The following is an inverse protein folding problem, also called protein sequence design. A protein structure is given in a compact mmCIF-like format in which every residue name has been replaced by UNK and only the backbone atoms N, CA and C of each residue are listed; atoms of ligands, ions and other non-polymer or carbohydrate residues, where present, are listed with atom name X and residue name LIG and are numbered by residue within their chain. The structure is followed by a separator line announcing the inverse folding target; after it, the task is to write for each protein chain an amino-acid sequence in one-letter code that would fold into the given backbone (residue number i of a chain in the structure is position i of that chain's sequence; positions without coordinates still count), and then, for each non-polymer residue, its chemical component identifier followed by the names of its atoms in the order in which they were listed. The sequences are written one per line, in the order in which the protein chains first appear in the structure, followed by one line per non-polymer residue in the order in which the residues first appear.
data_IF_525206498124
#
_entry.id   IF_525206498124
#
_cell.length_a   1.000
_cell.length_b   1.000
_cell.length_c   1.000
_cell.angle_alpha   90.00
_cell.angle_beta   90.00
_cell.angle_gamma   90.00
#
_symmetry.space_group_name_H-M   'P 1'
#
loop_
_entity.id
_entity.type
_entity.pdbx_description
1 polymer ?
#
# COMPACT_ATOMS: atom_id res chain seq x y z
N UNK A 1 -20.09 14.52 21.29
CA UNK A 1 -19.72 14.31 20.56
C UNK A 1 -19.26 12.68 20.18
N UNK A 2 -19.93 11.76 19.80
CA UNK A 2 -19.64 10.80 19.89
C UNK A 2 -18.65 10.56 18.20
N UNK A 3 -17.38 10.07 18.29
CA UNK A 3 -16.56 10.68 17.09
C UNK A 3 -17.00 8.90 16.51
N UNK A 4 -18.07 8.85 16.14
CA UNK A 4 -18.34 7.71 15.36
C UNK A 4 -17.18 7.61 13.58
N UNK A 5 -16.05 6.39 13.82
CA UNK A 5 -15.59 6.30 12.84
C UNK A 5 -15.74 6.72 11.34
N UNK A 6 -15.86 7.57 10.57
CA UNK A 6 -16.22 7.72 9.31
C UNK A 6 -15.76 6.65 8.56
N UNK A 7 -16.32 5.82 7.85
CA UNK A 7 -16.49 4.63 6.90
C UNK A 7 -15.20 3.94 7.41
N UNK A 8 -14.68 3.77 8.68
CA UNK A 8 -13.92 2.55 9.09
C UNK A 8 -13.39 1.44 8.26
N UNK A 9 -14.63 0.54 8.22
CA UNK A 9 -15.12 -0.50 7.58
C UNK A 9 -14.36 -0.36 6.02
N UNK A 10 -15.14 0.84 5.22
CA UNK A 10 -14.59 0.98 4.18
C UNK A 10 -12.52 1.49 3.95
N UNK A 11 -12.27 1.69 4.65
CA UNK A 11 -10.76 1.41 4.99
C UNK A 11 -9.87 0.86 4.94
N UNK A 12 -10.28 -0.42 5.86
CA UNK A 12 -10.08 -1.77 5.92
C UNK A 12 -10.32 -2.13 4.58
N UNK A 13 -11.00 -2.15 3.68
CA UNK A 13 -11.34 -3.16 2.82
C UNK A 13 -10.60 -2.67 1.41
N UNK A 14 -10.05 -1.03 1.46
CA UNK A 14 -9.23 -0.78 0.87
C UNK A 14 -7.90 -1.19 0.42
N UNK A 15 -8.10 -1.41 2.68
CA UNK A 15 -6.59 -1.92 2.49
C UNK A 15 -6.02 -2.65 2.26
N UNK A 16 -6.98 -3.86 2.39
CA UNK A 16 -6.77 -4.96 2.02
C UNK A 16 -7.19 -5.53 0.49
N UNK A 17 -7.49 -4.92 -0.40
CA UNK A 17 -7.53 -4.93 -1.81
C UNK A 17 -6.48 -4.51 -2.18
N UNK A 18 -5.84 -3.27 -1.93
CA UNK A 18 -4.57 -2.90 -2.13
C UNK A 18 -3.40 -3.74 -1.92
N UNK A 19 -3.77 -4.90 -0.78
CA UNK A 19 -2.54 -6.15 -0.04
C UNK A 19 -2.98 -6.89 -1.21
N UNK A 20 -3.67 -7.69 -1.57
CA UNK A 20 -4.46 -8.72 -2.65
C UNK A 20 -3.98 -8.22 -3.77
N UNK A 21 -4.42 -7.01 -3.99
CA UNK A 21 -3.65 -6.75 -5.47
C UNK A 21 -1.91 -6.57 -5.87
N UNK A 22 -1.47 -6.47 -4.75
CA UNK A 22 -0.06 -6.57 -4.57
C UNK A 22 0.42 -8.32 -4.37
N UNK A 23 -0.21 -8.94 -4.02
CA UNK A 23 0.14 -10.17 -3.39
C UNK A 23 0.32 -10.88 -4.78
N UNK A 24 -1.26 -11.00 -5.39
CA UNK A 24 -1.59 -11.48 -6.79
C UNK A 24 -0.21 -10.96 -7.90
N UNK A 25 0.02 -9.79 -7.96
CA UNK A 25 1.12 -9.71 -9.01
C UNK A 25 2.77 -10.48 -8.41
N UNK A 26 2.71 -9.97 -7.16
CA UNK A 26 3.61 -11.05 -6.49
C UNK A 26 4.19 -12.56 -7.00
N UNK A 27 2.94 -12.97 -6.72
CA UNK A 27 2.84 -14.62 -7.19
C UNK A 27 2.79 -14.67 -8.86
N UNK A 28 2.45 -13.75 -9.73
CA UNK A 28 2.48 -13.61 -11.19
C UNK A 28 3.87 -13.84 -11.61
N UNK A 29 4.81 -12.94 -10.78
CA UNK A 29 6.22 -12.63 -10.89
C UNK A 29 7.21 -13.90 -10.32
N UNK A 30 7.12 -14.21 -9.21
CA UNK A 30 7.61 -15.92 -8.36
C UNK A 30 7.07 -16.83 -9.48
N UNK A 31 6.39 -17.18 -10.10
CA UNK A 31 5.59 -17.70 -11.26
C UNK A 31 6.29 -17.85 -12.25
N UNK A 32 7.00 -16.83 -12.65
CA UNK A 32 7.18 -16.30 -13.66
C UNK A 32 9.02 -16.68 -13.81
N UNK A 33 9.61 -17.57 -14.33
CA UNK A 33 11.48 -17.41 -14.51
C UNK A 33 11.81 -16.40 -14.84
N UNK A 34 11.51 -15.69 -16.62
CA UNK A 34 11.88 -14.50 -16.77
C UNK A 34 11.27 -13.11 -15.96
N UNK A 35 10.61 -13.20 -15.35
CA UNK A 35 10.59 -12.01 -13.96
C UNK A 35 11.21 -12.10 -12.96
N UNK A 36 10.68 -13.18 -12.06
CA UNK A 36 11.69 -13.45 -10.83
C UNK A 36 13.20 -13.14 -10.96
N UNK A 37 14.11 -13.99 -12.00
CA UNK A 37 15.14 -13.58 -12.53
C UNK A 37 16.41 -12.34 -12.55
N UNK A 38 15.40 -11.51 -12.70
CA UNK A 38 15.61 -9.89 -12.90
C UNK A 38 16.79 -9.45 -11.70
N UNK A 39 18.00 -9.04 -12.12
CA UNK A 39 18.60 -8.35 -11.44
C UNK A 39 18.27 -7.81 -10.17
N UNK A 40 18.69 -8.08 -8.92
CA UNK A 40 18.55 -7.26 -7.72
C UNK A 40 19.17 -5.77 -7.63
N UNK A 41 18.33 -4.28 -7.51
CA UNK A 41 18.78 -3.22 -7.54
C UNK A 41 19.60 -2.81 -5.92
N UNK A 42 20.63 -3.30 -5.54
CA UNK A 42 20.96 -3.20 -4.16
C UNK A 42 20.05 -2.10 -3.61
N UNK A 43 20.14 -2.61 -2.01
CA UNK A 43 19.59 -1.38 -1.24
C UNK A 43 18.08 -0.84 -1.49
N UNK A 44 17.73 -0.80 -2.54
CA UNK A 44 16.92 -0.42 -3.68
C UNK A 44 15.53 -1.60 -3.74
N UNK A 45 15.58 -2.33 -4.14
CA UNK A 45 14.60 -3.61 -4.23
C UNK A 45 14.65 -4.29 -4.51
N UNK A 46 14.65 -5.69 -4.21
CA UNK A 46 15.09 -7.22 -3.78
C UNK A 46 14.38 -7.92 -5.27
N UNK A 47 13.38 -7.24 -5.62
CA UNK A 47 12.30 -7.74 -6.62
C UNK A 47 11.91 -6.64 -7.48
N UNK A 48 12.74 -6.48 -8.51
CA UNK A 48 12.42 -4.92 -9.02
C UNK A 48 11.33 -5.11 -10.12
N UNK A 49 10.88 -6.55 -10.79
CA UNK A 49 9.59 -6.45 -11.47
C UNK A 49 8.00 -6.41 -10.54
N UNK A 50 8.67 -7.07 -8.95
CA UNK A 50 7.37 -7.06 -8.73
C UNK A 50 7.26 -5.33 -8.10
N UNK A 51 8.21 -4.68 -7.08
CA UNK A 51 8.21 -3.36 -6.45
C UNK A 51 7.44 -2.64 -7.96
N UNK A 52 8.66 -2.11 -8.54
CA UNK A 52 8.65 -0.94 -9.81
C UNK A 52 7.21 -1.24 -10.65
N UNK A 53 6.73 -1.78 -11.19
CA UNK A 53 5.16 -2.19 -11.63
C UNK A 53 4.09 -1.50 -10.03
N UNK A 54 4.46 -2.40 -9.35
CA UNK A 54 3.24 -2.17 -8.01
C UNK A 54 2.94 -0.79 -7.50
N UNK A 55 4.46 -0.05 -7.42
CA UNK A 55 4.57 1.61 -7.09
C UNK A 55 3.69 2.29 -8.23
N UNK A 56 3.61 2.44 -9.35
CA UNK A 56 3.62 2.64 -10.38
C UNK A 56 1.97 2.75 -10.08
N UNK A 57 1.52 1.20 -10.07
CA UNK A 57 -0.07 0.99 -10.21
C UNK A 57 -0.65 1.74 -9.07
N UNK A 58 0.26 1.52 -7.76
CA UNK A 58 -0.30 1.93 -6.14
C UNK A 58 -0.59 3.25 -6.79
N UNK A 59 0.38 4.05 -7.05
CA UNK A 59 0.10 5.72 -6.94
C UNK A 59 -1.50 5.69 -7.73
N UNK A 60 -1.55 4.75 -8.99
CA UNK A 60 -3.02 5.45 -9.46
C UNK A 60 -4.60 4.93 -8.99
N UNK A 61 -3.95 3.40 -8.07
CA UNK A 61 -4.90 2.60 -7.02
C UNK A 61 -5.39 3.76 -5.88
N UNK A 62 -4.46 4.16 -5.46
CA UNK A 62 -4.30 4.98 -4.15
C UNK A 62 -4.96 6.47 -4.78
N UNK A 63 -4.79 7.39 -5.61
CA UNK A 63 -5.57 8.48 -6.10
C UNK A 63 -6.91 8.04 -6.24
N UNK A 64 -7.54 7.20 -6.94
CA UNK A 64 -8.96 6.77 -7.35
C UNK A 64 -9.31 6.67 -5.77
N UNK A 65 -8.73 5.43 -5.33
CA UNK A 65 -9.52 4.61 -4.02
C UNK A 65 -9.86 6.19 -2.54
N UNK A 66 -8.67 6.67 -2.39
CA UNK A 66 -9.07 8.35 -1.45
C UNK A 66 -9.71 9.24 -1.92
N UNK A 67 -10.07 9.20 -3.55
CA UNK A 67 -11.04 10.17 -4.02
C UNK A 67 -12.35 9.53 -3.42
N UNK A 68 -12.36 8.13 -4.08
CA UNK A 68 -13.88 7.64 -3.67
C UNK A 68 -14.43 7.74 -1.94
N UNK A 69 -12.88 7.72 -1.25
CA UNK A 69 -13.07 7.62 -0.10
C UNK A 69 -13.75 9.02 0.65
N UNK A 70 -13.21 10.25 0.25
CA UNK A 70 -13.29 12.15 0.39
C UNK A 70 -14.40 12.36 -0.12
N UNK A 71 -15.25 11.84 -1.02
CA UNK A 71 -15.90 12.48 -1.69
C UNK A 71 -17.04 12.88 -1.05
N UNK A 72 -17.35 12.07 0.52
CA UNK A 72 -18.38 12.70 1.24
C UNK A 72 -18.50 13.22 2.74
N UNK A 73 -17.17 13.64 2.75
CA UNK A 73 -16.86 14.02 4.11
C UNK A 73 -16.18 15.49 3.80
N UNK A 74 -16.43 16.26 5.02
CA UNK A 74 -16.28 17.62 4.78
C UNK A 74 -14.58 17.98 5.32
N UNK A 75 -14.11 17.02 6.37
CA UNK A 75 -13.10 17.24 6.82
C UNK A 75 -12.01 16.25 5.93
N UNK A 76 -11.72 16.59 4.46
CA UNK A 76 -10.87 15.51 3.85
C UNK A 76 -9.79 15.37 4.27
N UNK A 77 -8.76 16.26 4.67
CA UNK A 77 -7.49 16.52 5.10
C UNK A 77 -7.37 15.48 6.57
N UNK A 78 -8.17 15.67 7.46
CA UNK A 78 -8.17 14.36 8.12
C UNK A 78 -8.82 13.04 8.09
N UNK A 79 -9.46 12.59 7.14
CA UNK A 79 -10.00 11.37 6.53
C UNK A 79 -8.80 11.03 5.75
N UNK A 80 -8.63 11.74 5.09
CA UNK A 80 -7.54 11.67 4.36
C UNK A 80 -6.53 10.47 4.98
N UNK A 81 -5.85 11.31 5.87
CA UNK A 81 -4.40 10.63 6.95
C UNK A 81 -4.95 9.43 7.94
N UNK A 82 -6.18 9.03 7.87
CA UNK A 82 -6.91 8.15 8.51
C UNK A 82 -7.09 7.17 7.60
N UNK A 83 -7.25 7.08 6.23
CA UNK A 83 -7.19 6.21 5.27
C UNK A 83 -5.90 5.73 4.96
N UNK A 84 -5.14 6.76 5.02
CA UNK A 84 -3.27 6.17 4.42
C UNK A 84 -3.17 5.79 5.77
N UNK A 85 -2.85 5.98 6.79
CA UNK A 85 -2.94 5.28 8.05
C UNK A 85 -3.47 3.65 8.35
N UNK A 86 -4.33 3.62 7.92
CA UNK A 86 -5.10 2.19 7.93
C UNK A 86 -4.49 1.31 6.84
N UNK A 87 -4.06 1.79 5.51
CA UNK A 87 -3.63 0.96 4.55
C UNK A 87 -2.04 0.76 4.83
N UNK A 88 -1.31 1.99 5.19
CA UNK A 88 -0.12 1.42 5.90
C UNK A 88 0.22 0.52 7.24
N UNK A 89 -1.32 0.47 8.26
CA UNK A 89 -0.90 -0.37 9.27
C UNK A 89 -1.31 -2.13 8.98
N UNK A 90 -2.50 -1.76 8.03
CA UNK A 90 -3.23 -3.08 7.58
C UNK A 90 -1.93 -3.69 6.09
N UNK A 91 -1.26 -3.50 5.62
CA UNK A 91 -0.50 -3.54 4.68
C UNK A 91 1.08 -4.18 5.67
N UNK A 92 1.74 -3.59 6.14
CA UNK A 92 2.64 -3.97 7.32
C UNK A 92 2.57 -4.95 7.71
N UNK A 93 1.31 -5.34 8.36
CA UNK A 93 1.00 -6.00 9.21
C UNK A 93 0.68 -7.82 8.28
N UNK A 94 -0.09 -7.05 7.40
CA UNK A 94 -0.13 -8.58 6.25
C UNK A 94 1.21 -8.74 5.79
N UNK A 95 2.06 -8.13 5.62
CA UNK A 95 3.00 -8.39 4.32
C UNK A 95 4.23 -8.91 6.02
N UNK A 96 4.30 -8.55 7.56
CA UNK A 96 5.08 -9.00 8.44
C UNK A 96 4.80 -11.12 8.25
N UNK A 97 2.91 -10.87 8.16
CA UNK A 97 2.56 -12.43 8.44
C UNK A 97 3.01 -13.27 7.51
N UNK A 98 2.88 -12.38 6.25
CA UNK A 98 3.23 -13.77 5.08
C UNK A 98 4.62 -13.61 4.90
N UNK A 99 5.56 -12.88 4.74
CA UNK A 99 7.10 -12.41 4.55
C UNK A 99 7.36 -13.04 5.70
N UNK A 100 7.37 -12.70 6.49
CA UNK A 100 8.14 -12.32 7.79
C UNK A 100 8.28 -13.92 8.54
N UNK A 101 6.50 -14.19 8.78
CA UNK A 101 5.98 -15.36 9.44
C UNK A 101 6.45 -16.44 8.61
N UNK A 102 5.57 -16.39 7.16
CA UNK A 102 5.34 -17.17 6.75
C UNK A 102 6.28 -17.66 5.78
N UNK A 103 6.98 -16.83 4.77
CA UNK A 103 7.97 -17.41 3.94
C UNK A 103 9.61 -16.96 4.74
N UNK A 104 9.64 -16.67 5.99
CA UNK A 104 10.88 -16.87 6.56
C UNK A 104 11.55 -15.56 5.55
N UNK A 105 11.06 -14.15 5.10
CA UNK A 105 11.85 -13.32 4.72
C UNK A 105 12.21 -12.38 5.02
N UNK A 106 13.48 -12.64 6.09
CA UNK A 106 13.45 -11.15 6.91
C UNK A 106 14.27 -10.43 6.42
N UNK A 107 14.94 -10.33 4.85
CA UNK A 107 15.62 -9.30 4.30
C UNK A 107 14.41 -8.20 3.49
N UNK A 108 13.11 -9.18 3.56
CA UNK A 108 12.31 -8.52 2.35
C UNK A 108 11.87 -6.54 3.12
N UNK A 109 11.88 -6.92 4.55
CA UNK A 109 12.13 -5.04 5.16
C UNK A 109 13.43 -4.24 4.83
N UNK A 110 14.34 -4.98 4.63
CA UNK A 110 15.83 -4.03 3.92
C UNK A 110 16.00 -3.15 3.24
N UNK A 111 14.87 -3.36 2.44
CA UNK A 111 14.65 -2.41 0.81
C UNK A 111 13.83 -1.37 1.13
N UNK A 112 14.44 -0.30 0.17
CA UNK A 112 13.75 1.02 0.40
C UNK A 112 12.37 1.04 -0.53
N UNK A 113 12.07 0.26 -1.21
CA UNK A 113 11.05 0.35 -2.25
C UNK A 113 9.96 -0.36 -1.43
N UNK A 114 9.86 -0.81 -0.35
CA UNK A 114 8.84 -1.13 0.85
C UNK A 114 8.34 0.22 1.17
N UNK A 115 9.48 0.19 1.80
CA UNK A 115 9.32 1.59 2.75
C UNK A 115 9.06 2.76 2.42
N UNK A 116 9.29 3.34 0.82
CA UNK A 116 9.00 4.24 0.44
C UNK A 116 7.29 4.37 -0.24
N UNK A 117 6.56 2.82 -0.74
CA UNK A 117 5.41 2.27 -0.51
C UNK A 117 4.61 2.34 0.54
N UNK A 118 5.01 2.51 1.62
CA UNK A 118 4.54 2.83 2.58
C UNK A 118 4.23 3.87 3.37
N UNK A 119 5.50 4.21 3.30
CA UNK A 119 5.38 6.55 2.83
C UNK A 119 4.34 6.78 2.12
N UNK A 120 4.01 6.20 0.74
CA UNK A 120 3.18 6.86 -0.18
C UNK A 120 1.68 6.37 0.19
N UNK A 121 1.72 5.37 1.02
CA UNK A 121 0.09 5.02 1.38
C UNK A 121 -0.52 6.12 2.52
N UNK A 122 0.50 6.91 3.00
CA UNK A 122 0.08 7.50 4.02
C UNK A 122 0.12 9.45 3.40
N UNK A 123 0.97 9.73 2.86
CA UNK A 123 0.89 10.76 2.42
C UNK A 123 -0.01 10.87 1.25
N UNK A 124 -0.24 10.36 0.25
CA UNK A 124 -1.05 10.14 -0.97
C UNK A 124 -2.39 10.60 -0.65
N UNK A 125 -2.79 10.05 0.66
CA UNK A 125 -4.51 10.22 0.76
C UNK A 125 -4.67 11.45 1.26
N UNK A 126 -3.73 11.58 2.14
CA UNK A 126 -3.10 13.04 3.04
C UNK A 126 -3.22 14.33 2.38
N UNK A 127 -2.30 14.36 1.25
CA UNK A 127 -2.55 14.92 -0.03
C UNK A 127 -3.23 15.69 -0.69
N UNK A 128 -3.84 14.68 -0.91
CA UNK A 128 -5.09 14.64 -1.98
C UNK A 128 -6.57 15.06 -1.04
N UNK A 129 -6.96 14.47 0.21
CA UNK A 129 -7.21 15.72 1.28
C UNK A 129 -7.05 16.85 1.61
N UNK A 130 -6.51 17.02 1.66
CA UNK A 130 -5.86 18.90 1.60
C UNK A 130 -6.34 19.54 0.36
N UNK A 131 -5.83 18.77 -0.80
CA UNK A 131 -5.93 19.62 -2.15
C UNK A 131 -7.88 19.55 -1.95
N UNK A 132 -8.30 18.46 -1.57
CA UNK A 132 -9.96 19.06 -2.18
C UNK A 132 -11.17 19.53 -1.15
N UNK A 133 -10.19 19.72 0.37
CA UNK A 133 -10.97 20.41 1.18
C UNK A 133 -10.55 22.18 0.78
#
# INVERSE_FOLDING_TARGET
MTYMPYKSGKALLYAVLIWLFGFIWGTIVFMTPALMNIQTVPYISKYPAVSFPLIAAYFIILFILAGKYLGDTDKKAAEGLKLGVSIFLVNIILDALVYYILFQGSDYFAYFSIWFFYMMSIIFPWLLGRRLE
#
